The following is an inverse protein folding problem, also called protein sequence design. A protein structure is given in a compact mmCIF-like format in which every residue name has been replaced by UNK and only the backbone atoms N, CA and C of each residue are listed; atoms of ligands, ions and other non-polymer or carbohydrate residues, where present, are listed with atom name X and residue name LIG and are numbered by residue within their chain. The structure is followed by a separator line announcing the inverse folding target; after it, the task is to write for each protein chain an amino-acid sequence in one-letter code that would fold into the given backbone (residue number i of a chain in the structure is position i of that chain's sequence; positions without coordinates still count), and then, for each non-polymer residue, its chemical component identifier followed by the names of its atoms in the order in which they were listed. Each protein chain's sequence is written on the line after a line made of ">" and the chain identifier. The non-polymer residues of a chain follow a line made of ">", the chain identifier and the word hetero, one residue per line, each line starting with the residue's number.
data_IF_294622199009
#
_entry.id   IF_294622199009
#
_cell.length_a   1.000
_cell.length_b   1.000
_cell.length_c   1.000
_cell.angle_alpha   90.00
_cell.angle_beta   90.00
_cell.angle_gamma   90.00
#
_symmetry.space_group_name_H-M   'P 1'
#
loop_
_entity.id
_entity.type
_entity.pdbx_description
1 polymer ?
#
# COMPACT_ATOMS: atom_id res chain seq x y z
N UNK A 1 -6.87 39.87 -3.11
CA UNK A 1 -6.76 38.69 -1.58
C UNK A 1 -6.27 38.40 -0.59
N UNK A 2 -6.01 38.55 0.62
CA UNK A 2 -5.64 38.33 1.34
C UNK A 2 -5.41 36.26 1.65
N UNK A 3 -4.21 35.82 1.47
CA UNK A 3 -3.67 34.44 1.71
C UNK A 3 -4.01 34.14 2.90
N UNK A 4 -5.16 33.54 3.17
CA UNK A 4 -5.47 32.75 4.37
C UNK A 4 -4.27 32.37 5.17
N UNK A 5 -3.58 32.51 6.10
CA UNK A 5 -2.78 31.61 6.69
C UNK A 5 -3.38 30.70 7.73
N UNK A 6 -3.31 29.31 7.50
CA UNK A 6 -3.75 28.27 7.99
C UNK A 6 -2.69 28.06 9.63
N UNK A 7 -3.72 27.59 10.22
CA UNK A 7 -3.61 26.90 11.48
C UNK A 7 -2.68 25.48 11.04
N UNK A 8 -1.79 25.30 12.42
CA UNK A 8 -0.76 23.91 12.18
C UNK A 8 -1.88 22.84 11.88
N UNK A 9 -3.18 22.91 13.16
CA UNK A 9 -4.01 21.61 12.66
C UNK A 9 -5.12 21.92 11.13
N UNK A 10 -4.82 23.02 11.05
CA UNK A 10 -5.40 22.68 9.64
C UNK A 10 -4.34 22.83 8.22
N UNK A 11 -3.59 22.58 8.45
CA UNK A 11 -2.61 22.67 7.35
C UNK A 11 -2.45 20.95 8.01
N UNK A 12 -2.30 20.38 8.79
CA UNK A 12 -2.06 18.88 8.69
C UNK A 12 -3.47 18.01 8.06
N UNK A 13 -4.73 18.90 8.42
CA UNK A 13 -6.47 18.66 8.06
C UNK A 13 -6.08 18.39 6.44
N UNK A 14 -5.22 19.43 5.77
CA UNK A 14 -5.22 20.27 4.27
C UNK A 14 -4.69 18.96 4.22
N UNK A 15 -3.20 18.61 4.73
CA UNK A 15 -2.21 17.71 3.94
C UNK A 15 -3.17 16.24 3.49
N UNK A 16 -3.69 15.44 4.94
CA UNK A 16 -4.23 14.51 4.45
C UNK A 16 -5.42 14.45 3.86
N UNK A 17 -6.05 15.49 3.66
CA UNK A 17 -7.00 15.57 1.92
C UNK A 17 -6.03 15.29 1.03
N UNK A 18 -4.72 16.33 0.50
CA UNK A 18 -4.24 16.19 -0.48
C UNK A 18 -3.71 14.86 -0.69
N UNK A 19 -3.80 14.21 0.35
CA UNK A 19 -2.76 12.39 0.17
C UNK A 19 -4.00 11.55 -0.42
N UNK A 20 -5.82 12.00 -0.22
CA UNK A 20 -6.47 11.20 -0.70
C UNK A 20 -6.31 10.84 -2.21
N UNK A 21 -6.72 9.89 -2.72
CA UNK A 21 -7.49 9.32 -3.66
C UNK A 21 -8.21 10.03 -4.71
N UNK A 22 -7.81 10.25 -5.63
CA UNK A 22 -9.21 11.44 -6.32
C UNK A 22 -9.52 10.96 -7.67
N UNK A 23 -9.72 9.57 -8.14
CA UNK A 23 -9.81 9.23 -9.44
C UNK A 23 -10.49 8.10 -8.96
N UNK A 24 -10.62 7.32 -7.61
CA UNK A 24 -11.71 6.58 -7.39
C UNK A 24 -12.87 5.70 -8.49
N UNK A 25 -13.38 6.63 -9.05
CA UNK A 25 -14.68 6.21 -10.31
C UNK A 25 -13.55 5.46 -11.13
N UNK A 26 -12.69 5.86 -11.61
CA UNK A 26 -12.07 5.28 -12.46
C UNK A 26 -11.18 4.10 -12.47
N UNK A 27 -10.47 3.69 -11.24
CA UNK A 27 -10.03 2.61 -10.40
C UNK A 27 -10.86 1.64 -10.51
N UNK A 28 -12.31 2.19 -9.58
CA UNK A 28 -13.07 1.09 -9.56
C UNK A 28 -14.02 0.43 -11.08
N UNK A 29 -14.19 1.47 -11.68
CA UNK A 29 -14.51 0.98 -13.70
C UNK A 29 -14.05 -0.04 -13.43
N UNK A 30 -12.34 0.13 -13.79
CA UNK A 30 -11.21 -0.89 -14.52
C UNK A 30 -11.71 -2.16 -14.28
N UNK A 31 -11.34 -1.83 -12.45
CA UNK A 31 -11.54 -3.37 -11.62
C UNK A 31 -12.98 -4.03 -11.76
N UNK A 32 -14.24 -3.43 -12.11
CA UNK A 32 -15.50 -4.09 -12.33
C UNK A 32 -15.30 -4.87 -13.60
N UNK A 33 -14.69 -4.34 -14.85
CA UNK A 33 -14.64 -4.58 -16.02
C UNK A 33 -13.57 -5.93 -15.94
N UNK A 34 -12.41 -6.14 -15.59
CA UNK A 34 -11.87 -6.93 -15.18
C UNK A 34 -12.46 -8.10 -14.45
N UNK A 35 -13.06 -7.41 -13.22
CA UNK A 35 -13.78 -8.77 -12.27
C UNK A 35 -14.76 -9.14 -12.96
N UNK A 36 -15.70 -8.85 -13.71
CA UNK A 36 -16.42 -9.13 -14.49
C UNK A 36 -16.49 -10.35 -15.86
N UNK A 37 -14.85 -9.66 -16.51
CA UNK A 37 -14.39 -10.80 -17.52
C UNK A 37 -13.72 -11.96 -16.97
N UNK A 38 -13.31 -12.13 -15.62
CA UNK A 38 -12.55 -13.30 -15.09
C UNK A 38 -13.85 -13.94 -14.17
N UNK A 39 -14.68 -13.56 -13.78
CA UNK A 39 -16.51 -14.11 -13.51
C UNK A 39 -16.83 -14.87 -14.54
N UNK A 40 -17.00 -14.26 -15.85
CA UNK A 40 -17.74 -14.71 -16.57
C UNK A 40 -17.03 -15.95 -16.88
N UNK A 41 -15.86 -16.25 -17.47
CA UNK A 41 -15.02 -17.06 -17.97
C UNK A 41 -14.58 -18.27 -16.93
N UNK A 42 -14.46 -18.07 -15.90
CA UNK A 42 -13.81 -18.71 -14.98
C UNK A 42 -15.38 -19.63 -14.12
N UNK A 43 -16.68 -18.81 -14.04
CA UNK A 43 -17.98 -19.11 -13.13
C UNK A 43 -19.26 -19.35 -14.06
N UNK A 44 -18.45 -18.89 -15.44
CA UNK A 44 -20.38 -18.26 -15.97
C UNK A 44 -21.17 -17.70 -15.41
N UNK A 45 -20.49 -16.27 -14.84
CA UNK A 45 -21.30 -15.36 -14.23
C UNK A 45 -20.99 -13.81 -14.54
N UNK A 46 -21.94 -13.34 -14.67
CA UNK A 46 -21.63 -11.84 -15.05
C UNK A 46 -21.10 -10.21 -14.02
N UNK A 47 -21.55 -10.88 -12.71
CA UNK A 47 -20.86 -10.11 -11.30
C UNK A 47 -19.55 -9.68 -11.99
N UNK A 48 -19.77 -8.30 -11.00
CA UNK A 48 -18.53 -7.27 -11.50
C UNK A 48 -17.91 -7.22 -10.26
N UNK A 49 -18.63 -8.02 -9.31
CA UNK A 49 -18.16 -7.69 -7.87
C UNK A 49 -17.64 -8.95 -7.28
N UNK A 50 -17.32 -9.08 -6.25
CA UNK A 50 -17.17 -10.71 -5.26
C UNK A 50 -15.89 -11.14 -6.12
N UNK A 51 -15.50 -12.13 -5.86
CA UNK A 51 -14.45 -13.09 -6.24
C UNK A 51 -13.19 -12.49 -6.43
N UNK A 52 -13.02 -11.13 -5.83
CA UNK A 52 -11.82 -10.38 -6.19
C UNK A 52 -11.76 -9.35 -5.09
N UNK A 53 -11.00 -8.80 -4.99
CA UNK A 53 -10.11 -7.96 -3.60
C UNK A 53 -9.10 -6.74 -4.50
N UNK A 54 -9.33 -5.41 -3.89
CA UNK A 54 -7.98 -4.51 -3.99
C UNK A 54 -7.54 -5.18 -2.82
N UNK A 55 -6.13 -5.31 -3.06
CA UNK A 55 -5.16 -5.81 -1.88
C UNK A 55 -3.67 -4.78 -2.01
N UNK A 56 -2.42 -4.83 -1.02
CA UNK A 56 -1.68 -3.93 -1.74
C UNK A 56 -2.26 -2.88 -0.73
N UNK A 57 -1.38 -1.64 -1.23
CA UNK A 57 -1.82 -0.32 -0.39
C UNK A 57 -3.25 0.35 -0.93
N UNK A 58 -3.44 0.21 -1.77
CA UNK A 58 -4.86 0.80 -1.93
C UNK A 58 -6.07 -0.07 -1.18
N UNK A 59 -6.20 -1.31 -1.24
CA UNK A 59 -6.53 -2.60 -0.03
C UNK A 59 -6.26 -1.94 1.20
N UNK A 60 -5.43 -2.08 1.62
CA UNK A 60 -5.04 -0.97 3.21
C UNK A 60 -5.66 0.11 2.86
N UNK A 61 -5.99 0.81 2.42
CA UNK A 61 -6.26 2.33 2.28
C UNK A 61 -5.10 3.02 2.97
N UNK A 62 -3.62 2.43 2.43
CA UNK A 62 -2.73 3.84 2.65
C UNK A 62 -2.30 3.72 1.61
N UNK A 63 -2.81 3.79 0.28
CA UNK A 63 -2.46 4.68 -0.96
C UNK A 63 -2.42 5.88 -1.26
N UNK A 64 -1.87 6.61 -1.64
CA UNK A 64 -1.53 8.23 -1.93
C UNK A 64 -1.93 8.74 -2.99
N UNK A 65 -2.58 9.84 -3.03
CA UNK A 65 -2.83 10.79 -5.10
C UNK A 65 -1.55 10.38 -5.64
N UNK A 66 -1.76 10.07 -6.34
CA UNK A 66 -0.76 9.49 -7.36
C UNK A 66 0.07 8.49 -7.24
N UNK A 67 -0.66 7.37 -6.89
CA UNK A 67 -0.65 5.87 -6.80
C UNK A 67 -0.49 5.67 -8.03
N UNK A 68 0.63 4.80 -9.19
CA UNK A 68 -0.44 4.43 -10.43
C UNK A 68 -0.48 2.77 -10.10
N UNK A 69 -0.06 2.21 -8.97
CA UNK A 69 -0.02 0.30 -8.96
C UNK A 69 -0.85 -0.03 -8.22
N UNK A 70 -2.31 -0.76 -8.99
CA UNK A 70 -3.13 -1.22 -8.03
C UNK A 70 -3.08 -3.07 -8.13
N UNK A 71 -2.68 -3.68 -7.07
CA UNK A 71 -2.39 -4.74 -6.69
C UNK A 71 -4.66 -5.61 -6.67
N UNK A 72 -4.87 -6.43 -7.37
CA UNK A 72 -5.84 -7.06 -7.30
C UNK A 72 -5.75 -8.81 -7.20
N UNK A 73 -6.32 -9.06 -6.06
CA UNK A 73 -6.57 -10.79 -5.42
C UNK A 73 -7.72 -10.49 -6.80
N UNK A 74 -7.60 -11.63 -7.31
CA UNK A 74 -8.93 -12.88 -7.85
C UNK A 74 -8.79 -14.48 -7.37
N UNK A 75 -10.03 -14.78 -6.64
CA UNK A 75 -10.13 -15.72 -6.13
C UNK A 75 -10.59 -16.53 -7.33
N UNK A 76 -9.81 -17.73 -7.29
CA UNK A 76 -10.25 -18.54 -9.00
C UNK A 76 -11.10 -19.97 -8.18
N UNK A 77 -12.43 -20.64 -8.79
CA UNK A 77 -12.75 -21.51 -8.20
C UNK A 77 -11.72 -22.97 -7.83
N UNK A 78 -11.87 -23.46 -6.74
CA UNK A 78 -10.94 -24.84 -6.17
C UNK A 78 -10.87 -26.10 -7.68
N UNK A 79 -11.47 -25.74 -8.50
CA UNK A 79 -11.50 -26.98 -9.47
C UNK A 79 -10.51 -26.21 -10.45
N UNK A 80 -9.96 -25.29 -11.10
CA UNK A 80 -8.87 -25.00 -11.52
C UNK A 80 -7.67 -25.21 -10.58
N UNK A 81 -7.44 -25.18 -9.44
CA UNK A 81 -6.65 -25.04 -8.67
C UNK A 81 -6.31 -26.80 -9.04
N UNK A 82 -7.28 -27.94 -8.78
CA UNK A 82 -7.33 -29.41 -9.06
C UNK A 82 -6.47 -29.68 -10.26
N UNK A 83 -6.83 -28.89 -11.59
CA UNK A 83 -6.27 -29.08 -12.72
C UNK A 83 -5.15 -28.23 -12.96
N UNK A 84 -4.51 -27.30 -12.60
CA UNK A 84 -3.39 -26.64 -12.87
C UNK A 84 -2.06 -27.24 -11.65
N UNK A 85 -2.41 -28.01 -10.67
CA UNK A 85 -1.75 -29.41 -9.74
C UNK A 85 -1.54 -30.41 -11.07
N UNK A 86 -2.26 -30.67 -11.94
CA UNK A 86 -2.12 -31.64 -13.02
C UNK A 86 -1.16 -31.89 -14.12
N UNK A 87 -1.61 -30.13 -14.25
CA UNK A 87 -0.64 -30.05 -15.61
C UNK A 87 1.04 -30.73 -15.50
N UNK A 88 1.85 -30.62 -16.54
CA UNK A 88 3.16 -31.26 -16.68
C UNK A 88 3.81 -29.73 -16.76
N UNK A 89 4.54 -29.92 -16.02
CA UNK A 89 6.05 -28.48 -15.50
C UNK A 89 5.59 -27.67 -14.98
N UNK A 90 5.56 -26.40 -15.31
CA UNK A 90 5.09 -25.03 -15.02
C UNK A 90 3.61 -24.82 -14.99
N UNK A 91 2.91 -25.28 -14.53
CA UNK A 91 1.29 -25.09 -14.43
C UNK A 91 0.71 -24.06 -14.09
N UNK A 92 1.68 -23.14 -12.67
CA UNK A 92 1.18 -22.17 -11.95
C UNK A 92 1.43 -20.67 -13.28
N UNK A 93 2.90 -21.40 -14.37
CA UNK A 93 2.61 -20.13 -15.52
C UNK A 93 1.59 -20.39 -16.52
N UNK A 94 1.43 -21.58 -16.64
CA UNK A 94 0.49 -22.26 -17.42
C UNK A 94 -0.89 -21.32 -17.11
N UNK A 95 -1.14 -21.06 -16.11
CA UNK A 95 -2.45 -20.91 -15.37
C UNK A 95 -2.36 -19.24 -15.52
N UNK A 96 -1.50 -18.74 -15.17
CA UNK A 96 -1.03 -16.87 -15.26
C UNK A 96 -1.36 -16.50 -17.12
N UNK A 97 -0.75 -17.53 -18.43
CA UNK A 97 -1.26 -17.33 -19.43
C UNK A 97 -2.74 -17.67 -19.90
N UNK A 98 -3.30 -18.40 -19.48
CA UNK A 98 -4.59 -18.53 -19.26
C UNK A 98 -5.23 -17.44 -18.88
N UNK A 99 -4.76 -17.09 -17.53
CA UNK A 99 -5.37 -15.97 -17.33
C UNK A 99 -5.13 -14.38 -17.71
N UNK A 100 -4.33 -14.35 -18.46
CA UNK A 100 -3.51 -13.52 -19.34
C UNK A 100 -4.49 -13.57 -20.79
N UNK A 101 -4.64 -14.39 -21.19
CA UNK A 101 -5.78 -14.55 -22.27
C UNK A 101 -7.18 -14.08 -21.60
N UNK A 102 -7.93 -14.64 -20.84
CA UNK A 102 -8.94 -14.14 -20.06
C UNK A 102 -9.05 -12.51 -20.24
N UNK A 103 -8.22 -11.49 -19.64
CA UNK A 103 -7.72 -10.33 -19.40
C UNK A 103 -7.71 -9.49 -20.49
N UNK A 104 -6.85 -10.32 -21.71
CA UNK A 104 -6.67 -9.85 -22.96
C UNK A 104 -8.22 -9.23 -24.21
N UNK A 105 -8.75 -10.04 -23.81
CA UNK A 105 -9.87 -9.61 -24.55
C UNK A 105 -10.36 -8.80 -24.00
N UNK A 106 -10.51 -8.33 -22.96
CA UNK A 106 -11.41 -7.01 -22.81
C UNK A 106 -9.80 -5.71 -22.73
N UNK A 107 -8.67 -6.28 -22.32
CA UNK A 107 -7.37 -5.09 -22.35
C UNK A 107 -5.93 -5.48 -23.23
N UNK A 108 -6.23 -5.55 -24.47
CA UNK A 108 -5.02 -5.89 -25.33
C UNK A 108 -3.71 -6.15 -24.61
N UNK A 109 -3.48 -4.94 -23.89
CA UNK A 109 -2.18 -4.70 -23.90
C UNK A 109 -1.65 -5.60 -22.53
N UNK A 110 -2.44 -6.56 -21.96
CA UNK A 110 -1.96 -7.36 -20.86
C UNK A 110 -0.79 -8.52 -21.27
N UNK A 111 -0.48 -8.28 -20.35
CA UNK A 111 1.12 -9.49 -20.26
C UNK A 111 1.29 -9.46 -18.49
N UNK A 112 2.14 -10.76 -19.23
CA UNK A 112 2.60 -11.89 -17.61
C UNK A 112 3.64 -10.87 -16.79
N UNK A 113 4.04 -10.36 -15.70
CA UNK A 113 5.16 -9.28 -14.86
C UNK A 113 6.02 -10.56 -15.41
N UNK A 114 7.27 -10.02 -15.79
CA UNK A 114 8.80 -10.21 -16.03
C UNK A 114 9.42 -10.71 -14.52
N UNK A 115 8.67 -11.75 -13.44
CA UNK A 115 8.92 -11.37 -12.29
C UNK A 115 8.30 -12.76 -11.60
N UNK A 116 9.30 -13.27 -10.62
CA UNK A 116 9.13 -14.90 -10.14
C UNK A 116 7.60 -14.67 -9.38
N UNK A 117 7.06 -13.84 -9.01
CA UNK A 117 5.81 -13.46 -8.57
C UNK A 117 4.72 -13.71 -8.88
N UNK A 118 4.76 -13.86 -10.17
CA UNK A 118 3.61 -14.63 -11.02
C UNK A 118 1.97 -13.60 -11.23
N UNK A 119 2.43 -12.74 -11.76
CA UNK A 119 0.91 -11.51 -11.71
C UNK A 119 0.61 -11.74 -13.28
N UNK A 120 -0.49 -10.86 -13.61
CA UNK A 120 -0.66 -10.20 -14.71
C UNK A 120 -1.41 -9.25 -14.69
N UNK A 121 -0.32 -8.23 -15.57
CA UNK A 121 -0.26 -6.78 -15.85
C UNK A 121 -1.08 -6.14 -16.25
N UNK A 122 -2.20 -5.10 -16.34
CA UNK A 122 -2.61 -4.64 -16.93
C UNK A 122 -2.32 -3.04 -17.36
N UNK A 123 -1.71 -2.68 -18.06
CA UNK A 123 -1.07 -1.01 -18.42
C UNK A 123 -2.50 -0.38 -18.80
N UNK A 124 -1.99 0.84 -18.60
CA UNK A 124 -3.59 2.20 -18.82
C UNK A 124 -2.19 2.92 -19.67
N UNK A 125 -2.77 3.81 -21.07
CA UNK A 125 -2.56 5.01 -21.06
C UNK A 125 -2.42 5.95 -20.38
N UNK A 126 -2.81 6.42 -18.88
CA UNK A 126 -2.81 7.21 -18.07
C UNK A 126 -1.91 6.85 -17.00
N UNK A 127 -1.17 6.34 -16.97
CA UNK A 127 -0.16 5.11 -16.50
C UNK A 127 -0.45 4.39 -15.21
N UNK A 128 -1.82 4.05 -15.25
CA UNK A 128 -2.20 3.59 -14.17
C UNK A 128 -2.06 2.20 -14.35
N UNK A 129 -1.52 1.39 -13.41
CA UNK A 129 -0.77 -0.20 -13.57
C UNK A 129 -1.83 -1.45 -12.74
N UNK A 130 -2.17 -2.08 -13.55
CA UNK A 130 -3.07 -3.18 -12.58
C UNK A 130 -2.40 -4.54 -12.43
N UNK A 131 -2.61 -4.50 -11.15
CA UNK A 131 -1.46 -6.23 -11.05
C UNK A 131 -2.52 -7.08 -10.96
N UNK A 132 -2.65 -8.07 -11.60
CA UNK A 132 -3.96 -9.05 -11.24
C UNK A 132 -3.25 -10.69 -11.15
N UNK A 133 -3.74 -11.01 -9.77
CA UNK A 133 -3.00 -12.07 -8.93
C UNK A 133 -3.79 -12.78 -8.72
N UNK A 134 -4.67 -14.09 -9.36
CA UNK A 134 -4.82 -15.34 -9.34
C UNK A 134 -4.65 -16.10 -7.82
N UNK A 135 -5.65 -16.20 -7.67
CA UNK A 135 -5.71 -16.82 -5.97
C UNK A 135 -6.53 -18.40 -5.91
N UNK A 136 -6.31 -19.41 -5.08
CA UNK A 136 -7.36 -20.14 -4.17
C UNK A 136 -7.18 -20.17 -3.26
N UNK A 137 -8.50 -20.16 -2.14
CA UNK A 137 -8.59 -20.34 -0.89
C UNK A 137 -8.26 -21.48 -0.24
N UNK A 138 -7.75 -22.23 0.23
CA UNK A 138 -7.19 -23.00 1.22
C UNK A 138 -8.16 -23.59 2.06
N UNK A 139 -7.85 -24.59 3.25
CA UNK A 139 -8.75 -25.02 4.05
C UNK A 139 -8.81 -23.88 5.34
N UNK A 140 -7.58 -23.58 5.66
CA UNK A 140 -6.68 -23.08 6.59
C UNK A 140 -7.92 -21.20 6.69
N UNK A 141 -8.30 -20.74 5.41
CA UNK A 141 -8.56 -19.70 5.25
C UNK A 141 -7.61 -18.99 4.34
N UNK A 142 -6.63 -19.33 4.25
CA UNK A 142 -5.36 -18.68 3.79
C UNK A 142 -5.83 -18.71 2.14
N UNK A 143 -4.35 -17.79 1.21
CA UNK A 143 -5.03 -18.10 -0.02
C UNK A 143 -3.63 -18.43 -0.74
N UNK A 144 -3.99 -19.21 -2.13
CA UNK A 144 -2.37 -19.85 -2.41
C UNK A 144 -2.21 -18.75 -3.37
N UNK A 145 -1.20 -18.31 -3.93
CA UNK A 145 -0.13 -17.50 -4.68
C UNK A 145 0.18 -18.43 -5.65
N UNK A 146 0.36 -18.32 -7.31
CA UNK A 146 1.37 -18.58 -8.05
C UNK A 146 2.79 -18.28 -7.70
N UNK A 147 3.50 -18.96 -7.58
CA UNK A 147 5.35 -18.94 -7.61
C UNK A 147 5.55 -19.59 -9.14
N UNK A 148 6.27 -18.49 -10.04
CA UNK A 148 6.95 -19.06 -11.19
C UNK A 148 8.44 -19.67 -11.42
N UNK A 149 9.20 -19.86 -10.24
CA UNK A 149 10.60 -19.72 -10.34
C UNK A 149 10.15 -21.37 -10.05
N UNK A 150 11.49 -21.38 -10.46
CA UNK A 150 12.33 -23.01 -10.12
C UNK A 150 11.20 -24.50 -10.48
N UNK A 151 10.23 -23.96 -11.65
CA UNK A 151 9.51 -25.14 -12.14
C UNK A 151 8.01 -24.79 -11.45
N UNK A 152 7.77 -24.00 -10.86
CA UNK A 152 6.43 -23.60 -10.40
C UNK A 152 6.15 -24.43 -9.18
N UNK A 153 5.77 -23.35 -8.01
CA UNK A 153 4.92 -23.86 -6.83
C UNK A 153 3.70 -22.54 -6.07
N UNK A 154 3.66 -22.74 -4.95
CA UNK A 154 2.65 -22.36 -4.32
C UNK A 154 3.48 -21.40 -3.20
N UNK A 155 2.81 -20.06 -3.03
CA UNK A 155 3.51 -18.81 -1.92
C UNK A 155 1.69 -18.95 -1.14
N UNK A 156 1.83 -18.66 -0.01
CA UNK A 156 1.10 -18.73 0.62
C UNK A 156 0.65 -17.28 1.92
N UNK A 157 -0.21 -17.10 2.00
CA UNK A 157 -0.38 -15.45 2.57
C UNK A 157 -2.46 -15.45 2.97
N UNK A 158 -2.10 -14.45 3.78
CA UNK A 158 -3.54 -14.03 3.99
C UNK A 158 -4.03 -12.41 3.63
N UNK A 159 -3.97 -11.87 2.39
CA UNK A 159 -3.64 -10.24 2.72
C UNK A 159 -5.24 -9.57 3.00
N UNK A 160 -6.17 -10.42 2.95
CA UNK A 160 -7.45 -10.05 4.31
C UNK A 160 -7.32 -9.95 5.65
N UNK A 161 -6.28 -10.66 6.15
CA UNK A 161 -6.18 -10.93 7.32
C UNK A 161 -5.30 -9.44 7.92
N UNK A 162 -4.34 -8.73 6.58
CA UNK A 162 -3.20 -7.69 6.59
C UNK A 162 -4.52 -6.38 7.00
N UNK A 163 -5.32 -6.12 5.76
CA UNK A 163 -6.26 -5.64 6.11
C UNK A 163 -7.48 -5.10 6.95
N UNK A 164 -7.89 -6.20 7.58
CA UNK A 164 -8.64 -6.61 8.63
C UNK A 164 -7.69 -5.87 9.67
N UNK A 165 -6.57 -5.61 10.09
CA UNK A 165 -5.95 -5.60 11.08
C UNK A 165 -5.77 -4.27 11.16
N UNK A 166 -5.40 -3.76 9.36
CA UNK A 166 -4.65 -1.98 9.71
C UNK A 166 -6.12 -1.30 9.74
N UNK A 167 -6.97 -2.11 9.43
CA UNK A 167 -8.56 -1.21 9.77
C UNK A 167 -8.65 -1.00 10.92
N UNK A 168 -8.93 -2.35 11.92
CA UNK A 168 -9.21 -2.65 13.14
C UNK A 168 -8.26 -1.31 14.21
N UNK A 169 -7.20 -1.32 13.80
CA UNK A 169 -6.01 -0.31 14.46
C UNK A 169 -6.67 1.32 13.91
N UNK A 170 -6.87 1.26 13.00
CA UNK A 170 -6.97 2.57 12.14
C UNK A 170 -8.21 2.93 12.80
N UNK A 171 -9.65 2.23 13.26
CA UNK A 171 -10.49 2.12 13.62
C UNK A 171 -10.31 3.00 14.98
N UNK A 172 -9.45 2.11 15.99
CA UNK A 172 -9.18 2.13 17.22
C UNK A 172 -8.40 3.54 17.22
N UNK A 173 -7.88 3.78 16.57
CA UNK A 173 -7.21 5.22 17.18
C UNK A 173 -7.30 6.69 16.28
N UNK A 174 -8.61 6.19 15.93
CA UNK A 174 -9.85 7.42 15.45
C UNK A 174 -8.52 7.95 14.07
N UNK A 175 -8.50 6.57 13.14
CA UNK A 175 -7.65 7.22 11.82
C UNK A 175 -6.11 7.45 11.33
N UNK A 176 -6.22 7.86 13.26
CA UNK A 176 -4.37 8.24 13.03
C UNK A 176 -3.34 7.06 11.98
N UNK A 177 -3.70 5.87 12.31
CA UNK A 177 -2.60 4.84 11.52
C UNK A 177 -2.58 5.11 10.34
N UNK A 178 -3.98 5.21 9.61
CA UNK A 178 -4.06 5.51 7.92
C UNK A 178 -3.31 6.54 7.55
N UNK A 179 -3.60 7.67 8.77
CA UNK A 179 -2.68 9.18 8.38
C UNK A 179 -1.39 9.46 8.29
N UNK A 180 -0.50 8.54 9.38
CA UNK A 180 0.51 8.33 9.52
C UNK A 180 0.82 7.62 8.20
N UNK A 181 0.52 6.26 8.15
CA UNK A 181 1.36 5.40 6.73
C UNK A 181 0.89 6.56 5.44
N UNK A 182 0.03 7.05 4.94
CA UNK A 182 -0.03 8.02 3.95
C UNK A 182 0.78 9.38 4.18
N UNK A 183 1.34 10.25 5.33
CA UNK A 183 2.38 11.22 5.65
C UNK A 183 4.09 10.36 5.03
N UNK A 184 3.59 9.15 5.94
CA UNK A 184 5.51 8.55 5.31
C UNK A 184 5.22 8.18 4.46
N UNK A 185 3.88 8.11 3.41
CA UNK A 185 4.27 7.64 1.81
C UNK A 185 4.82 8.55 1.06
N UNK A 186 4.10 10.04 1.48
CA UNK A 186 4.42 11.45 1.03
C UNK A 186 5.75 11.64 1.06
N UNK A 187 6.62 11.14 2.56
CA UNK A 187 7.54 11.63 2.79
C UNK A 187 8.75 10.44 2.22
N UNK A 188 8.34 9.42 1.74
CA UNK A 188 8.90 8.60 1.17
C UNK A 188 8.83 8.86 -0.46
N UNK A 189 8.08 9.05 -1.05
CA UNK A 189 8.52 9.33 -2.59
C UNK A 189 8.75 10.76 -2.72
N UNK A 190 8.89 11.91 -1.99
CA UNK A 190 9.70 13.24 -1.77
C UNK A 190 10.89 13.01 -1.77
N UNK A 191 11.77 12.01 -0.85
CA UNK A 191 12.54 11.81 -0.54
C UNK A 191 13.11 10.79 -1.24
N UNK A 192 12.57 9.93 -1.90
CA UNK A 192 13.35 8.54 -2.59
C UNK A 192 13.62 7.24 -1.45
N UNK A 193 13.33 7.21 -0.41
CA UNK A 193 13.61 6.32 0.58
C UNK A 193 13.17 4.93 0.27
N UNK A 194 13.70 3.99 -0.03
CA UNK A 194 13.86 3.40 -0.09
C UNK A 194 13.68 2.09 1.02
N UNK A 195 12.72 2.27 1.46
CA UNK A 195 11.33 1.54 2.35
C UNK A 195 10.17 0.81 1.95
N UNK A 196 10.24 -0.95 1.88
CA UNK A 196 9.00 -1.13 1.19
C UNK A 196 7.61 -0.78 2.00
N UNK A 197 6.65 -0.16 1.03
CA UNK A 197 5.33 0.38 1.62
C UNK A 197 4.71 -0.59 2.70
N UNK A 198 4.66 -1.61 2.67
CA UNK A 198 4.38 -2.92 3.09
C UNK A 198 4.66 -2.79 4.83
N UNK A 199 5.80 -2.47 5.19
CA UNK A 199 6.82 -2.85 5.93
C UNK A 199 6.89 -1.36 6.66
N UNK A 200 6.20 0.02 5.80
CA UNK A 200 6.13 1.26 6.67
C UNK A 200 4.92 0.58 6.87
N UNK A 201 3.83 0.34 6.71
CA UNK A 201 2.42 0.13 6.69
C UNK A 201 2.36 -0.85 8.24
N UNK A 202 3.35 -1.65 8.21
CA UNK A 202 3.89 -2.37 9.45
C UNK A 202 4.10 -1.65 10.73
N UNK A 203 4.90 -0.86 10.28
CA UNK A 203 5.78 -0.09 11.34
C UNK A 203 4.90 1.03 12.03
N UNK A 204 4.08 2.15 11.07
CA UNK A 204 2.98 2.48 11.35
C UNK A 204 2.00 1.88 12.67
N UNK A 205 1.22 0.83 12.45
CA UNK A 205 0.81 0.23 13.00
C UNK A 205 1.38 0.54 14.20
N UNK A 206 2.74 -0.37 14.55
CA UNK A 206 3.60 -1.31 15.64
C UNK A 206 3.59 0.00 16.50
N UNK A 207 3.96 1.21 16.25
CA UNK A 207 4.32 2.91 16.33
C UNK A 207 3.36 3.52 17.59
N UNK A 208 1.79 2.88 16.62
CA UNK A 208 1.01 3.54 17.65
C UNK A 208 0.30 2.84 18.60
N UNK A 209 0.39 1.66 18.62
CA UNK A 209 0.18 1.32 19.93
C UNK A 209 1.00 1.79 20.85
N UNK A 210 1.72 1.81 20.78
CA UNK A 210 2.95 2.61 21.62
C UNK A 210 3.37 3.60 22.21
N UNK A 211 2.89 4.60 21.03
CA UNK A 211 3.04 6.58 21.31
C UNK A 211 1.78 6.55 22.16
N UNK A 212 2.37 7.38 23.30
CA UNK A 212 1.53 8.02 24.50
C UNK A 212 0.60 9.12 23.99
N UNK A 213 0.53 9.95 23.08
CA UNK A 213 0.41 10.67 21.94
C UNK A 213 -1.15 10.52 21.09
N UNK A 214 -1.73 8.77 21.23
CA UNK A 214 -2.56 8.68 20.29
C UNK A 214 -4.10 8.90 19.89
N UNK A 215 -4.50 9.37 21.23
CA UNK A 215 -5.59 10.43 21.59
C UNK A 215 -5.54 12.08 21.09
N UNK A 216 -4.33 12.25 20.76
CA UNK A 216 -4.10 14.03 20.17
C UNK A 216 -5.03 14.26 19.20
N UNK A 217 -5.97 15.38 19.14
CA UNK A 217 -5.74 16.51 17.98
C UNK A 217 -5.31 16.56 17.14
N UNK A 218 -5.18 16.91 15.74
CA UNK A 218 -4.57 17.64 14.70
C UNK A 218 -2.95 18.39 14.86
N UNK A 219 -3.50 19.06 16.25
CA UNK A 219 -2.16 20.11 16.44
C UNK A 219 -1.13 19.38 16.95
N UNK A 220 -1.06 18.04 17.20
CA UNK A 220 0.16 16.74 17.82
C UNK A 220 0.51 16.52 16.32
N UNK A 221 0.39 16.16 15.16
CA UNK A 221 0.56 15.62 14.47
C UNK A 221 2.36 15.99 13.72
N UNK A 222 2.36 17.38 14.09
CA UNK A 222 3.72 17.36 14.20
C UNK A 222 4.90 16.37 14.84
N UNK A 223 4.20 16.56 16.40
CA UNK A 223 5.03 15.92 17.15
C UNK A 223 5.00 14.15 16.74
N UNK A 224 3.91 13.56 16.68
CA UNK A 224 3.55 12.28 15.81
C UNK A 224 4.43 12.07 15.07
N UNK A 225 4.91 12.89 14.07
CA UNK A 225 5.97 12.74 12.97
C UNK A 225 7.36 12.80 13.57
N UNK A 226 7.79 13.99 14.38
CA UNK A 226 8.89 13.59 15.29
C UNK A 226 9.36 12.22 15.64
N UNK A 227 8.51 12.03 16.49
CA UNK A 227 8.56 10.64 17.10
C UNK A 227 8.36 9.51 16.47
N UNK A 228 7.78 9.61 15.53
CA UNK A 228 7.88 8.23 14.25
C UNK A 228 9.13 8.29 13.53
N UNK A 229 9.67 9.78 13.25
CA UNK A 229 11.01 9.26 12.63
C UNK A 229 12.05 8.89 13.50
N UNK A 230 11.99 9.36 14.39
CA UNK A 230 12.49 8.89 16.11
C UNK A 230 12.52 7.14 16.23
N UNK A 231 11.42 6.78 16.26
CA UNK A 231 11.17 5.53 15.62
C UNK A 231 11.74 4.60 14.57
N UNK A 232 11.64 5.13 13.78
CA UNK A 232 12.25 4.70 12.52
C UNK A 232 13.79 4.81 12.75
N UNK A 233 14.66 5.85 12.91
CA UNK A 233 15.74 6.16 13.11
C UNK A 233 16.41 5.15 14.01
N UNK A 234 15.55 4.74 14.89
CA UNK A 234 16.34 3.88 15.97
C UNK A 234 15.83 2.14 15.72
N UNK A 235 15.56 1.85 14.40
CA UNK A 235 15.49 0.36 13.82
C UNK A 235 16.97 0.32 13.54
N UNK A 236 17.71 -1.10 14.27
CA UNK A 236 18.66 -1.90 13.89
C UNK A 236 18.87 -2.26 12.54
N UNK A 237 20.27 -1.73 11.85
CA UNK A 237 21.01 -2.23 10.48
C UNK A 237 20.66 -3.84 10.38
N UNK A 238 20.96 -4.20 11.26
CA UNK A 238 21.16 -5.93 11.48
C UNK A 238 20.09 -6.57 11.35
N UNK A 239 18.97 -5.53 11.77
CA UNK A 239 17.39 -6.48 10.98
C UNK A 239 17.03 -6.37 9.90
N UNK A 240 17.28 -7.27 9.07
CA UNK A 240 17.18 -7.77 7.59
C UNK A 240 15.33 -7.99 7.51
N UNK A 241 14.52 -8.51 8.38
CA UNK A 241 13.06 -8.74 8.18
C UNK A 241 12.00 -8.98 9.83
N UNK A 242 11.01 -8.33 9.10
CA UNK A 242 10.19 -8.63 10.16
C UNK A 242 8.58 -9.43 9.77
N UNK A 243 7.72 -9.17 10.69
CA UNK A 243 6.57 -10.18 9.72
C UNK A 243 5.35 -9.44 9.82
N UNK A 244 4.52 -9.34 8.94
CA UNK A 244 3.23 -8.52 8.78
C UNK A 244 2.33 -8.83 9.93
N UNK A 245 1.73 -7.94 10.14
CA UNK A 245 0.53 -8.31 11.26
C UNK A 245 -0.47 -8.63 10.26
N UNK A 246 -1.46 -9.96 11.11
CA UNK A 246 -2.78 -10.75 10.38
C UNK A 246 -2.31 -11.95 9.53
N UNK A 247 -0.85 -11.79 8.74
CA UNK A 247 -1.07 -12.91 8.18
C UNK A 247 0.60 -13.39 8.40
N UNK A 248 1.28 -13.14 9.25
CA UNK A 248 2.32 -13.48 9.54
C UNK A 248 3.69 -13.21 8.34
N UNK A 249 3.53 -13.05 7.14
CA UNK A 249 4.30 -13.39 6.14
C UNK A 249 5.95 -12.39 6.28
N UNK A 250 6.56 -13.07 5.73
CA UNK A 250 8.27 -12.24 6.20
C UNK A 250 8.00 -10.80 5.00
N UNK A 251 8.41 -9.86 5.82
CA UNK A 251 8.42 -8.71 5.13
C UNK A 251 10.27 -8.46 5.07
N UNK A 252 10.70 -8.54 4.03
CA UNK A 252 12.27 -8.41 4.15
C UNK A 252 12.29 -6.98 3.69
N UNK A 253 14.04 -6.07 4.41
CA UNK A 253 14.13 -5.39 4.68
C UNK A 253 15.25 -4.82 2.84
N UNK A 254 14.73 -3.74 2.00
CA UNK A 254 15.05 -3.77 0.82
C UNK A 254 16.33 -2.69 0.83
N UNK A 255 16.75 -1.89 1.31
CA UNK A 255 17.54 -0.58 2.13
C UNK A 255 17.81 -0.10 3.36
N UNK A 256 18.78 0.39 3.28
CA UNK A 256 18.98 1.47 5.05
C UNK A 256 18.08 2.61 5.12
N UNK A 257 17.18 2.70 5.75
CA UNK A 257 16.15 3.85 6.15
C UNK A 257 16.43 4.88 7.39
N UNK A 258 17.50 4.26 8.43
CA UNK A 258 17.92 4.49 9.47
C UNK A 258 18.28 6.21 9.45
N UNK A 259 19.66 6.45 8.73
CA UNK A 259 20.20 7.64 8.20
C UNK A 259 18.72 8.75 7.91
N UNK A 260 18.52 8.09 7.07
CA UNK A 260 17.21 9.54 6.12
C UNK A 260 16.45 9.30 7.45
N UNK A 261 15.50 8.26 8.03
CA UNK A 261 14.75 8.83 9.12
C UNK A 261 15.37 9.47 10.08
N UNK A 262 16.24 9.61 10.47
CA UNK A 262 17.35 10.36 11.44
C UNK A 262 17.47 11.89 10.55
N UNK A 263 17.63 11.95 9.52
CA UNK A 263 17.62 13.58 8.93
C UNK A 263 16.39 14.19 9.06
N UNK A 264 15.65 13.46 8.55
CA UNK A 264 14.00 13.98 9.03
C UNK A 264 13.36 13.89 10.00
N UNK A 265 14.20 13.68 10.99
CA UNK A 265 13.70 13.55 12.41
C UNK A 265 14.33 15.25 12.53
N UNK A 266 15.57 15.19 12.17
CA UNK A 266 16.41 16.53 12.86
C UNK A 266 15.70 17.87 12.36
N UNK A 267 15.20 17.65 10.74
CA UNK A 267 14.42 19.03 10.14
C UNK A 267 13.12 18.95 10.67
N UNK A 268 12.17 17.74 10.95
CA UNK A 268 10.87 17.90 11.80
C UNK A 268 11.48 18.67 13.19
N UNK A 269 12.19 18.68 14.10
CA UNK A 269 12.72 19.32 15.04
C UNK A 269 13.11 20.60 14.84
N UNK A 270 13.60 21.07 13.74
CA UNK A 270 13.66 22.51 13.52
C UNK A 270 12.20 23.18 12.94
N UNK A 271 11.83 22.04 12.05
CA UNK A 271 10.03 22.91 11.48
C UNK A 271 9.66 23.16 12.87
N UNK A 272 9.04 22.54 13.98
CA UNK A 272 8.44 22.39 15.35
C UNK A 272 9.03 23.88 15.99
N UNK A 273 10.13 23.97 16.16
CA UNK A 273 11.09 25.27 16.63
C UNK A 273 10.52 26.20 15.86
N UNK A 274 10.49 26.49 15.05
CA UNK A 274 10.44 27.77 13.90
C UNK A 274 8.57 27.62 14.16
N UNK A 275 7.87 26.59 14.32
CA UNK A 275 5.85 26.88 14.14
C UNK A 275 6.50 27.55 16.35
N UNK A 276 6.82 27.21 17.01
CA UNK A 276 6.92 27.51 18.55
C UNK A 276 7.45 29.12 18.33
N UNK A 277 8.71 29.56 17.45
CA UNK A 277 8.55 30.75 17.88
C UNK A 277 7.99 31.71 16.51
N UNK A 278 6.82 30.76 15.84
CA UNK A 278 6.08 31.89 14.96
C UNK A 278 6.50 32.75 13.74
N UNK A 279 7.49 31.85 13.48
CA UNK A 279 8.05 31.67 11.74
C UNK A 279 7.82 30.89 11.15
N UNK A 280 6.53 30.92 11.03
CA UNK A 280 5.51 30.07 10.29
C UNK A 280 6.13 29.39 8.48
N UNK A 281 6.80 30.80 8.16
CA UNK A 281 7.46 30.73 6.46
C UNK A 281 7.91 29.56 6.08
N UNK A 282 9.61 29.93 7.27
CA UNK A 282 10.41 28.34 7.35
C UNK A 282 9.69 27.11 8.01
N UNK A 283 8.95 27.07 8.82
CA UNK A 283 8.64 26.02 9.23
C UNK A 283 7.27 25.32 7.69
N UNK A 284 6.65 26.12 7.07
CA UNK A 284 6.47 25.59 5.96
C UNK A 284 7.16 25.19 4.92
N UNK A 285 8.49 25.97 4.78
CA UNK A 285 9.68 25.50 4.04
C UNK A 285 9.80 24.08 4.52
N UNK A 286 10.09 24.03 5.71
CA UNK A 286 10.82 22.62 6.35
C UNK A 286 9.10 21.49 5.67
N UNK A 287 8.22 22.14 5.80
CA UNK A 287 7.78 20.61 6.07
C UNK A 287 7.41 20.21 4.19
N UNK A 288 7.37 21.13 3.45
CA UNK A 288 7.30 20.91 1.82
C UNK A 288 8.45 20.41 1.84
N UNK A 289 9.68 20.40 2.05
CA UNK A 289 11.25 19.64 2.04
C UNK A 289 11.05 18.31 2.29
N UNK A 290 10.10 18.40 3.41
CA UNK A 290 9.60 16.50 4.50
C UNK A 290 8.57 15.76 3.03
N UNK A 291 7.79 16.62 2.83
CA UNK A 291 6.72 15.65 2.19
C UNK A 291 6.18 16.56 0.64
N UNK A 292 7.03 17.45 0.48
CA UNK A 292 7.05 18.03 -1.33
C UNK A 292 5.97 18.22 -1.58
N UNK A 293 5.07 18.16 -2.69
CA UNK A 293 4.33 19.11 -3.44
C UNK A 293 2.91 18.76 -2.59
N UNK A 294 2.63 17.64 -1.90
CA UNK A 294 1.37 17.46 -1.19
C UNK A 294 1.37 18.53 0.09
N UNK A 295 2.25 18.32 0.55
CA UNK A 295 2.04 19.71 2.11
C UNK A 295 1.53 20.88 1.43
N UNK A 296 0.25 21.24 2.22
CA UNK A 296 -0.42 22.68 1.88
C UNK A 296 0.35 23.91 2.25
N UNK A 297 1.77 24.40 1.82
CA UNK A 297 1.67 25.64 2.18
C UNK A 297 1.42 26.78 0.97
#
# INVERSE_FOLDING_TARGET
>A
MAKRVLSVPDKFKKFVQNLQIDNENLINRRFKAIVQKVNLDYRNIRFDSGNAHFIGSYGRGTAIKGTGIFNIMVVLPSSHFKRTEKLPGNGQLQLLQELKKTVHEVYPETIIKEDDKGQVIVPFRDGMLFEIIPAFLDEKGNYLYPNIADGGSWNEFNPIKEISVINALNYQYGGKVKHLARMMRAWKHSNNVNLPGMLLDNMAMNFMEEWEGRERSYLFYGSMILAFFEYLAGKRDDQEHWYARGSNRELPRTGLFGDMANDAFKETYEVLKHEEEGDYVRADAGWKNIFGKYFPA
#
